data_IF_747127930765
#
_entry.id   IF_747127930765
#
_cell.length_a   1.000
_cell.length_b   1.000
_cell.length_c   1.000
_cell.angle_alpha   90.00
_cell.angle_beta   90.00
_cell.angle_gamma   90.00
#
_symmetry.space_group_name_H-M   'P 1'
#
loop_
_entity.id
_entity.type
_entity.pdbx_description
1 polymer ?
#
# COMPACT_ATOMS: atom_id res chain seq x y z
N UNK A 1 14.29 -7.76 16.47
CA UNK A 1 13.76 -6.82 15.62
C UNK A 1 13.50 -6.75 14.52
N UNK A 2 12.70 -6.98 13.79
CA UNK A 2 12.36 -7.78 12.44
C UNK A 2 11.11 -6.63 12.11
N UNK A 3 11.34 -6.35 10.97
CA UNK A 3 10.38 -5.43 10.06
C UNK A 3 9.56 -6.46 9.10
N UNK A 4 7.89 -6.82 9.73
CA UNK A 4 7.23 -7.34 9.10
C UNK A 4 6.14 -6.56 7.83
N UNK A 5 5.71 -6.57 6.89
CA UNK A 5 5.12 -5.85 6.22
C UNK A 5 3.79 -6.88 5.71
N UNK A 6 2.07 -6.41 5.88
CA UNK A 6 1.49 -7.45 4.82
C UNK A 6 0.74 -6.03 3.76
N UNK A 7 0.09 -6.80 3.04
CA UNK A 7 -0.80 -5.96 1.87
C UNK A 7 -1.80 -5.99 2.00
N UNK A 8 -3.05 -5.75 2.12
CA UNK A 8 -4.39 -6.17 2.72
C UNK A 8 -5.04 -6.02 1.43
N UNK A 9 -6.12 -5.93 0.50
CA UNK A 9 -6.70 -5.90 -0.52
C UNK A 9 -8.47 -6.61 -0.20
N UNK A 10 -9.21 -5.81 -1.20
CA UNK A 10 -10.52 -6.52 -1.39
C UNK A 10 -10.42 -7.47 -2.42
N UNK A 11 -11.38 -8.48 -1.67
CA UNK A 11 -11.80 -9.79 -3.08
C UNK A 11 -12.08 -8.89 -3.81
N UNK A 12 -13.33 -8.41 -3.90
CA UNK A 12 -14.26 -7.74 -4.76
C UNK A 12 -13.52 -6.45 -5.74
N UNK A 13 -13.52 -6.40 -6.68
CA UNK A 13 -13.11 -4.65 -7.52
C UNK A 13 -13.29 -3.71 -6.48
N UNK A 14 -11.54 -3.18 -6.69
CA UNK A 14 -11.75 -2.03 -5.50
C UNK A 14 -12.02 -0.85 -6.20
N UNK A 15 -13.42 -0.46 -5.66
CA UNK A 15 -13.89 1.22 -6.34
C UNK A 15 -12.91 2.71 -7.02
N UNK A 16 -12.08 3.05 -5.73
CA UNK A 16 -10.94 3.40 -5.64
C UNK A 16 -10.05 3.37 -6.90
N UNK A 17 -9.49 2.18 -6.34
CA UNK A 17 -8.79 1.59 -7.97
C UNK A 17 -9.23 1.54 -9.32
N UNK A 18 -9.85 1.31 -9.32
CA UNK A 18 -11.40 1.75 -10.55
C UNK A 18 -11.08 3.06 -11.11
N UNK A 19 -11.73 4.06 -9.77
CA UNK A 19 -11.90 5.39 -10.48
C UNK A 19 -10.34 6.43 -10.37
N UNK A 20 -9.33 5.73 -10.08
CA UNK A 20 -8.36 6.08 -10.39
C UNK A 20 -7.38 5.93 -11.80
N UNK A 21 -7.88 4.66 -12.22
CA UNK A 21 -7.31 4.23 -13.68
C UNK A 21 -8.16 4.89 -14.50
N UNK A 22 -9.08 5.23 -14.55
CA UNK A 22 -10.40 6.01 -15.39
C UNK A 22 -9.96 7.17 -15.18
N UNK A 23 -9.45 7.92 -14.46
CA UNK A 23 -8.81 9.47 -14.03
C UNK A 23 -7.59 9.96 -14.65
N UNK A 24 -6.92 8.51 -14.21
CA UNK A 24 -5.85 8.96 -15.81
C UNK A 24 -5.71 8.38 -16.81
N UNK A 25 -6.33 7.72 -17.32
CA UNK A 25 -6.66 7.50 -18.56
C UNK A 25 -7.55 8.74 -19.66
N UNK A 26 -8.71 9.06 -18.54
CA UNK A 26 -8.96 10.81 -19.19
C UNK A 26 -7.82 11.62 -18.88
N UNK A 27 -6.75 11.58 -18.35
CA UNK A 27 -5.53 12.92 -18.02
C UNK A 27 -4.94 12.20 -19.86
N UNK A 28 -5.10 11.79 -20.78
CA UNK A 28 -4.40 11.44 -21.95
C UNK A 28 -2.97 11.24 -21.84
N UNK A 29 -2.26 10.60 -20.85
CA UNK A 29 -0.70 10.63 -20.51
C UNK A 29 -0.33 10.06 -21.75
N UNK A 30 1.02 10.11 -22.43
CA UNK A 30 1.45 9.48 -23.44
C UNK A 30 1.30 7.70 -22.73
N UNK A 31 1.74 7.58 -21.91
CA UNK A 31 2.11 6.13 -20.93
C UNK A 31 1.82 6.23 -19.55
N UNK A 32 -0.09 5.73 -19.57
CA UNK A 32 -0.49 5.95 -18.42
C UNK A 32 -0.32 4.30 -18.13
N UNK A 33 -0.44 3.90 -16.59
CA UNK A 33 -0.40 3.06 -16.16
C UNK A 33 -1.67 2.03 -16.85
N UNK A 34 -1.61 0.58 -17.14
CA UNK A 34 -2.23 -0.34 -17.52
C UNK A 34 -2.97 -0.39 -16.25
N UNK A 35 -2.42 -1.05 -15.45
CA UNK A 35 -3.47 -1.65 -13.73
C UNK A 35 -3.11 -0.38 -12.88
N UNK A 36 -3.92 -0.30 -12.02
CA UNK A 36 -4.02 0.31 -10.57
C UNK A 36 -4.40 -0.41 -9.69
N UNK A 37 -3.60 -1.21 -8.75
CA UNK A 37 -3.88 -1.65 -7.53
C UNK A 37 -3.95 -0.77 -6.45
N UNK A 38 -4.35 -1.02 -5.43
CA UNK A 38 -4.62 -0.09 -3.99
C UNK A 38 -4.75 -1.05 -2.89
N UNK A 39 -3.99 -1.34 -1.64
CA UNK A 39 -3.86 -1.94 -0.50
C UNK A 39 -3.52 -1.09 0.30
N UNK A 40 -4.27 -1.54 1.69
CA UNK A 40 -3.77 -1.06 2.87
C UNK A 40 -2.41 -1.86 3.22
N UNK A 41 -1.52 -0.94 3.62
CA UNK A 41 -0.21 -1.52 3.80
C UNK A 41 -0.36 -1.59 5.43
N UNK A 42 -0.17 -2.39 6.09
CA UNK A 42 0.77 -2.51 7.65
C UNK A 42 1.93 -2.85 7.52
N UNK A 43 2.88 -2.12 8.16
CA UNK A 43 4.28 -2.74 8.79
C UNK A 43 4.21 -2.65 10.39
N UNK A 44 4.64 -3.74 10.58
CA UNK A 44 5.40 -4.07 12.31
C UNK A 44 6.61 -4.67 12.20
N UNK A 45 6.71 -3.71 13.46
CA UNK A 45 8.34 -4.63 13.97
C UNK A 45 8.05 -4.91 15.23
N UNK A 46 8.45 -6.56 14.90
CA UNK A 46 7.96 -7.23 16.29
C UNK A 46 9.69 -7.52 16.62
N UNK A 47 9.32 -7.69 18.18
CA UNK A 47 10.70 -7.97 19.23
C UNK A 47 11.24 -9.67 18.69
N UNK A 48 10.33 -10.61 18.86
CA UNK A 48 10.23 -12.06 18.33
C UNK A 48 8.97 -12.31 17.16
N UNK A 49 9.11 -13.99 16.86
CA UNK A 49 8.37 -14.53 16.54
C UNK A 49 8.03 -14.25 14.65
N UNK A 50 8.26 -12.85 14.22
CA UNK A 50 8.48 -12.28 12.99
C UNK A 50 7.06 -12.40 12.00
N UNK A 51 6.95 -13.56 10.90
CA UNK A 51 5.65 -13.75 10.34
C UNK A 51 5.11 -14.25 10.80
N UNK A 52 5.08 -15.55 11.97
CA UNK A 52 4.41 -16.41 12.41
C UNK A 52 3.46 -15.00 13.44
N UNK A 53 3.92 -14.41 14.39
CA UNK A 53 3.31 -13.47 15.00
C UNK A 53 2.17 -12.77 14.27
N UNK A 54 3.11 -12.17 13.51
CA UNK A 54 2.13 -11.56 12.42
C UNK A 54 0.48 -12.49 11.54
N UNK A 55 1.18 -13.42 11.72
CA UNK A 55 0.17 -14.28 11.19
C UNK A 55 -1.37 -14.51 12.27
N UNK A 56 -0.69 -14.41 13.42
CA UNK A 56 -1.48 -14.49 14.44
C UNK A 56 -2.16 -13.59 15.03
N UNK A 57 -1.72 -12.55 14.99
CA UNK A 57 -1.88 -10.80 15.14
C UNK A 57 -3.58 -10.49 14.11
N UNK A 58 -3.01 -11.41 12.75
CA UNK A 58 -3.85 -10.99 11.69
C UNK A 58 -5.71 -12.41 11.57
N UNK A 59 -5.05 -13.06 12.39
CA UNK A 59 -6.35 -14.09 12.93
C UNK A 59 -7.11 -13.60 13.68
N UNK A 60 -6.27 -12.41 15.09
CA UNK A 60 -7.01 -12.45 15.77
C UNK A 60 -8.20 -11.13 15.54
N UNK A 61 -7.46 -10.10 14.68
CA UNK A 61 -8.15 -8.76 14.89
C UNK A 61 -8.74 -8.66 13.14
N UNK A 62 -9.57 -8.82 13.40
CA UNK A 62 -11.21 -8.83 11.56
C UNK A 62 -10.91 -7.28 11.56
N UNK A 63 -10.37 -6.24 12.28
CA UNK A 63 -10.53 -4.55 11.98
C UNK A 63 -9.19 -5.00 11.14
N UNK A 64 -8.05 -5.43 11.48
CA UNK A 64 -6.69 -5.42 9.84
C UNK A 64 -7.12 -5.99 8.72
N UNK A 65 -7.60 -7.14 8.77
CA UNK A 65 -8.02 -8.04 7.89
C UNK A 65 -9.76 -8.49 7.94
N UNK A 66 -10.59 -8.10 7.51
CA UNK A 66 -11.80 -8.54 7.41
C UNK A 66 -11.94 -9.80 6.77
N UNK A 67 -11.96 -11.19 7.05
CA UNK A 67 -11.60 -12.27 6.09
C UNK A 67 -12.47 -12.45 4.96
N UNK A 68 -14.27 -11.96 5.51
CA UNK A 68 -15.21 -11.82 4.26
C UNK A 68 -15.13 -10.67 3.42
N UNK A 69 -14.40 -10.55 3.60
CA UNK A 69 -14.24 -8.90 2.39
C UNK A 69 -12.71 -8.92 1.63
N UNK A 70 -11.83 -9.19 2.50
CA UNK A 70 -10.56 -9.14 2.27
C UNK A 70 -9.40 -9.87 2.22
N UNK A 71 -8.34 -10.13 1.67
CA UNK A 71 -6.96 -11.16 1.63
C UNK A 71 -6.37 -10.38 1.58
N UNK A 72 -5.02 -10.89 2.51
CA UNK A 72 -3.71 -10.36 2.28
C UNK A 72 -3.09 -10.96 1.96
N UNK A 73 -1.54 -10.42 2.03
CA UNK A 73 -0.16 -11.39 2.00
C UNK A 73 0.78 -11.07 2.39
N UNK A 74 1.82 -11.28 2.81
CA UNK A 74 2.99 -10.81 3.14
C UNK A 74 3.89 -10.07 1.99
N UNK A 75 4.12 -8.90 2.46
CA UNK A 75 4.81 -7.59 1.91
C UNK A 75 6.21 -7.74 1.68
N UNK A 76 7.12 -7.42 1.00
CA UNK A 76 8.51 -7.04 0.89
C UNK A 76 8.93 -6.56 -0.42
N UNK A 77 10.51 -5.84 -0.68
CA UNK A 77 10.87 -5.05 -1.96
C UNK A 77 10.95 -6.13 -2.65
N UNK A 78 10.47 -5.81 -4.25
CA UNK A 78 10.39 -6.53 -5.34
C UNK A 78 9.13 -8.11 -5.32
N UNK A 79 8.32 -7.86 -4.08
CA UNK A 79 7.57 -9.04 -3.86
C UNK A 79 5.85 -8.64 -5.50
N UNK A 80 6.00 -9.51 -5.96
CA UNK A 80 4.80 -9.79 -6.40
C UNK A 80 3.59 -9.85 -5.50
N UNK A 81 2.91 -9.00 -5.44
CA UNK A 81 1.46 -9.12 -4.54
C UNK A 81 0.16 -9.47 -4.99
N UNK A 82 -0.69 -9.79 -4.39
CA UNK A 82 -1.98 -10.99 -4.75
C UNK A 82 -2.66 -9.94 -5.48
N UNK A 83 -2.75 -10.80 -7.11
CA UNK A 83 -3.75 -9.64 -8.22
C UNK A 83 -2.86 -9.49 -8.68
N UNK A 84 -1.57 -8.98 -8.53
CA UNK A 84 -0.92 -8.61 -9.88
C UNK A 84 -0.45 -9.14 -11.03
N UNK A 85 -0.21 -9.02 -11.93
CA UNK A 85 0.20 -9.27 -13.28
C UNK A 85 1.74 -9.22 -13.41
N UNK A 86 2.83 -10.40 -13.54
CA UNK A 86 4.13 -11.12 -13.32
C UNK A 86 4.46 -9.82 -14.54
N UNK A 87 3.52 -9.88 -15.60
CA UNK A 87 3.90 -9.61 -16.82
C UNK A 87 3.99 -7.44 -16.89
N UNK A 88 3.95 -7.27 -16.17
CA UNK A 88 4.01 -5.78 -16.05
C UNK A 88 4.84 -5.63 -14.84
N UNK A 89 5.27 -4.01 -14.93
CA UNK A 89 6.36 -3.70 -14.51
C UNK A 89 5.78 -3.05 -13.30
N UNK A 90 5.55 -3.26 -12.34
CA UNK A 90 4.94 -2.89 -10.73
C UNK A 90 5.78 -1.82 -10.14
N UNK A 91 5.09 -0.51 -10.27
CA UNK A 91 5.85 0.49 -9.28
C UNK A 91 4.98 0.73 -7.89
N UNK A 92 5.36 0.87 -6.92
CA UNK A 92 4.80 1.22 -5.47
C UNK A 92 5.19 2.38 -5.27
N UNK A 93 3.91 2.46 -4.75
CA UNK A 93 3.88 4.39 -3.73
C UNK A 93 2.98 4.51 -2.46
N UNK A 94 3.47 4.47 -1.37
CA UNK A 94 3.09 4.46 0.01
C UNK A 94 3.03 5.78 0.38
N UNK A 95 1.26 5.74 0.87
CA UNK A 95 1.35 7.24 1.15
C UNK A 95 0.54 7.06 2.62
N UNK A 96 1.06 7.49 3.61
CA UNK A 96 0.54 7.98 4.70
C UNK A 96 0.11 9.43 5.77
N UNK A 97 -0.79 9.67 6.87
CA UNK A 97 -0.94 10.66 6.87
C UNK A 97 0.63 11.14 8.17
N UNK A 98 0.11 12.34 7.83
CA UNK A 98 1.39 13.06 9.06
C UNK A 98 0.97 12.60 10.41
N UNK A 99 -0.56 12.64 10.83
CA UNK A 99 -1.33 12.71 12.17
C UNK A 99 -1.84 10.56 11.55
N UNK A 100 -0.94 10.00 12.09
CA UNK A 100 -1.06 8.55 12.23
C UNK A 100 -1.82 8.16 13.69
N UNK A 101 -2.78 8.56 13.65
CA UNK A 101 -3.53 8.17 15.05
C UNK A 101 -3.70 6.35 15.20
N UNK A 102 -4.19 5.58 13.98
CA UNK A 102 -4.41 4.30 13.81
C UNK A 102 -2.79 3.50 14.02
N UNK A 103 -2.06 4.05 13.94
CA UNK A 103 -0.62 3.48 13.98
C UNK A 103 -0.39 3.33 15.27
N UNK A 104 -0.87 4.63 15.94
CA UNK A 104 -0.61 4.33 17.64
C UNK A 104 -1.40 3.46 18.34
N UNK A 105 -2.67 3.97 17.94
CA UNK A 105 -3.89 3.48 18.45
C UNK A 105 -3.67 1.52 18.72
N UNK A 106 -3.14 0.97 17.62
CA UNK A 106 -3.24 -0.58 16.90
C UNK A 106 -1.66 -0.95 18.16
N UNK A 107 -0.57 -0.63 17.97
CA UNK A 107 0.51 -0.26 18.78
C UNK A 107 0.05 -0.46 20.21
N UNK A 108 -0.68 0.45 20.23
CA UNK A 108 -1.27 0.46 22.29
C UNK A 108 -1.96 -0.98 22.22
N UNK A 109 -2.92 -0.97 21.42
CA UNK A 109 -3.52 -2.29 21.73
C UNK A 109 -2.85 -3.69 21.23
N UNK A 110 -1.91 -3.97 20.89
CA UNK A 110 -1.12 -5.06 20.53
C UNK A 110 -0.15 -5.23 21.74
N UNK A 111 0.18 -4.15 22.14
CA UNK A 111 0.93 -4.24 23.78
C UNK A 111 -0.11 -4.84 24.47
N UNK A 112 -1.25 -4.48 24.87
CA UNK A 112 -2.01 -4.40 25.94
C UNK A 112 -2.31 -6.07 25.71
N UNK A 113 -2.19 -6.14 24.61
CA UNK A 113 -3.03 -7.85 24.18
C UNK A 113 -1.76 -8.61 23.98
N UNK A 114 -0.75 -8.39 24.51
CA UNK A 114 0.63 -9.53 24.87
C UNK A 114 1.36 -9.82 23.73
N UNK A 115 0.56 -9.09 22.74
CA UNK A 115 1.74 -9.62 21.39
C UNK A 115 2.88 -9.03 21.38
N UNK A 116 4.18 -9.45 20.96
CA UNK A 116 5.51 -8.91 20.48
C UNK A 116 5.63 -7.87 19.69
N UNK A 117 4.40 -6.98 19.84
CA UNK A 117 5.08 -5.46 18.44
C UNK A 117 5.21 -4.66 19.17
N UNK A 118 6.46 -4.57 19.00
CA UNK A 118 6.56 -2.70 19.45
C UNK A 118 6.33 -1.60 18.74
N UNK A 119 6.05 -1.45 17.26
CA UNK A 119 5.56 -0.91 16.54
C UNK A 119 4.45 -1.02 15.26
N UNK A 120 3.09 -0.45 15.14
CA UNK A 120 3.27 -0.73 13.89
C UNK A 120 2.56 0.69 13.09
N UNK A 121 2.71 0.59 11.80
CA UNK A 121 2.37 1.80 10.96
C UNK A 121 1.53 1.25 9.58
N UNK A 122 0.52 2.02 9.47
CA UNK A 122 -0.08 1.98 8.37
C UNK A 122 -0.13 2.66 7.14
N UNK A 123 -0.48 2.59 6.29
CA UNK A 123 -0.65 3.38 5.20
C UNK A 123 -1.37 2.92 3.94
N UNK A 124 -1.49 3.50 2.82
CA UNK A 124 -2.05 3.49 1.69
C UNK A 124 -0.71 3.01 0.64
N UNK A 125 -0.73 1.81 0.33
CA UNK A 125 -0.17 1.46 -0.91
C UNK A 125 -0.85 1.50 -2.40
N UNK A 126 -0.34 1.72 -3.66
CA UNK A 126 -0.72 2.32 -4.64
C UNK A 126 0.16 1.35 -5.44
N UNK A 127 0.03 0.57 -6.34
CA UNK A 127 0.75 -0.74 -7.44
C UNK A 127 0.26 0.27 -8.37
N UNK A 128 0.94 0.77 -9.38
CA UNK A 128 0.62 1.06 -10.83
C UNK A 128 1.84 0.24 -11.69
N UNK A 129 1.00 -0.60 -12.42
CA UNK A 129 1.51 -1.35 -13.78
C UNK A 129 1.53 -1.29 -15.06
N UNK A 130 2.75 -0.78 -15.53
CA UNK A 130 3.35 -0.37 -17.07
C UNK A 130 3.40 -1.23 -17.69
N UNK A 131 4.10 -1.13 -18.77
CA UNK A 131 4.63 -2.45 -19.31
C UNK A 131 5.52 -2.85 -19.45
N UNK A 132 6.16 -4.12 -19.45
CA UNK A 132 7.31 -4.63 -19.04
C UNK A 132 8.95 -3.85 -19.15
N UNK A 133 8.73 -3.38 -20.67
CA UNK A 133 9.63 -3.06 -21.07
C UNK A 133 10.08 -1.51 -20.84
N UNK A 134 9.09 -0.80 -20.36
CA UNK A 134 9.25 0.37 -19.51
C UNK A 134 10.60 0.69 -18.45
N UNK A 135 11.18 1.52 -18.64
CA UNK A 135 12.51 2.11 -18.18
C UNK A 135 11.97 2.29 -16.77
N UNK A 136 12.92 1.65 -15.73
CA UNK A 136 12.24 1.69 -14.53
C UNK A 136 11.95 3.15 -13.61
N UNK A 137 13.27 3.69 -14.25
CA UNK A 137 13.29 4.96 -13.46
C UNK A 137 12.09 6.29 -14.18
N UNK A 138 12.21 5.67 -15.14
CA UNK A 138 10.52 6.51 -15.81
C UNK A 138 9.69 6.21 -15.41
N UNK A 139 9.21 4.82 -15.05
CA UNK A 139 8.46 4.39 -14.29
C UNK A 139 7.84 4.87 -12.95
N UNK A 140 8.76 5.05 -12.33
CA UNK A 140 9.09 5.43 -10.85
C UNK A 140 8.81 7.00 -11.11
N UNK A 141 9.29 7.82 -11.90
CA UNK A 141 9.18 9.29 -12.03
C UNK A 141 7.51 9.01 -12.55
N UNK A 142 7.01 8.71 -13.39
CA UNK A 142 5.43 8.98 -13.74
C UNK A 142 4.62 8.45 -12.52
N UNK A 143 4.93 7.75 -11.46
CA UNK A 143 4.08 7.05 -10.24
C UNK A 143 4.26 8.11 -9.74
N UNK A 144 5.47 8.92 -9.47
CA UNK A 144 5.77 10.14 -8.57
C UNK A 144 4.41 11.19 -8.80
N UNK A 145 4.82 11.41 -10.33
CA UNK A 145 4.00 12.54 -10.50
C UNK A 145 2.36 12.64 -10.64
N UNK A 146 1.88 11.08 -10.68
CA UNK A 146 0.48 10.88 -10.45
C UNK A 146 0.13 10.91 -8.60
N UNK A 147 1.43 10.71 -8.12
CA UNK A 147 1.04 10.39 -6.58
C UNK A 147 0.78 12.11 -5.87
N UNK A 148 1.19 12.79 -6.35
CA UNK A 148 1.05 14.08 -5.25
C UNK A 148 0.47 15.14 -5.79
N UNK A 149 -0.50 16.05 -5.50
CA UNK A 149 -1.53 16.50 -6.15
C UNK A 149 -0.49 18.10 -6.07
N UNK A 150 0.20 18.58 -6.74
CA UNK A 150 1.24 19.85 -7.33
C UNK A 150 -0.15 20.89 -7.85
N UNK A 151 -0.84 20.64 -8.30
CA UNK A 151 -2.15 21.66 -9.23
C UNK A 151 -3.34 20.90 -9.34
N UNK A 152 -4.44 21.81 -10.02
CA UNK A 152 -6.09 21.40 -9.45
C UNK A 152 -5.97 19.96 -11.04
N UNK A 153 -4.81 19.74 -11.63
CA UNK A 153 -5.35 18.91 -12.83
C UNK A 153 -3.45 18.19 -12.32
N UNK A 154 -2.76 18.39 -11.63
CA UNK A 154 -1.69 17.52 -11.02
C UNK A 154 -1.46 16.19 -9.76
N UNK A 155 -1.22 15.11 -10.05
CA UNK A 155 -1.92 14.52 -8.71
C UNK A 155 -3.16 14.05 -8.45
N UNK A 156 -2.87 13.06 -8.13
CA UNK A 156 -4.48 12.05 -8.03
C UNK A 156 -4.22 11.39 -6.86
N UNK A 157 -3.47 10.90 -5.96
CA UNK A 157 -3.41 9.59 -4.59
C UNK A 157 -3.30 10.54 -3.65
N UNK A 158 -2.88 11.70 -3.19
CA UNK A 158 -2.31 12.54 -2.03
C UNK A 158 -2.71 13.56 -1.97
N UNK A 159 -2.82 14.35 -0.79
CA UNK A 159 -3.32 15.56 -0.54
C UNK A 159 -1.67 16.25 0.60
N UNK A 160 -1.20 16.88 -0.11
CA UNK A 160 0.40 17.18 -0.11
C UNK A 160 0.73 18.15 1.42
N UNK A 161 -0.50 18.35 1.89
CA UNK A 161 -0.66 19.22 3.07
C UNK A 161 -0.87 18.47 4.16
N UNK A 162 -1.54 17.13 4.43
CA UNK A 162 -1.82 16.25 4.93
C UNK A 162 -0.94 14.87 5.19
N UNK A 163 0.06 14.31 4.07
CA UNK A 163 0.12 13.25 3.90
C UNK A 163 1.90 13.17 3.22
N UNK A 164 2.44 12.13 3.85
CA UNK A 164 3.39 12.15 3.12
C UNK A 164 3.31 10.97 2.24
N UNK A 165 4.20 10.96 0.84
CA UNK A 165 4.40 10.02 -0.01
C UNK A 165 6.00 9.48 0.19
N UNK A 166 5.90 8.26 0.11
CA UNK A 166 7.26 7.55 -0.47
C UNK A 166 7.33 6.54 -1.48
N UNK A 167 8.21 6.03 -2.06
CA UNK A 167 8.54 4.88 -2.67
C UNK A 167 8.23 3.54 -1.63
N UNK A 168 7.84 2.37 -2.13
CA UNK A 168 7.54 1.40 -1.50
C UNK A 168 8.70 0.87 -1.93
N UNK A 169 9.88 0.49 -0.93
CA UNK A 169 10.87 0.10 -0.71
C UNK A 169 10.82 -1.19 0.26
#
# INVERSE_FOLDING_TARGET
>A
MEKVQIAVRLITPDPAAVTALNTVKAMRLQMPPLKIHRYDLWEFKTAEGGKETISEVVSHFTDIVNPNKQTWTFAGEGSVLKGEDPELLWVGIVIRDYEDSVSGNWTDLLERRGFPVDSVRWGVLWRLGYLKNTDEALARKMALDLAVSHTRTGGLFSNPVSQEVSFWT
#
